data_IF_725741737808
#
_entry.id   IF_725741737808
#
_cell.length_a   1.000
_cell.length_b   1.000
_cell.length_c   1.000
_cell.angle_alpha   90.00
_cell.angle_beta   90.00
_cell.angle_gamma   90.00
#
_symmetry.space_group_name_H-M   'P 1'
#
loop_
_entity.id
_entity.type
_entity.pdbx_description
1 polymer ?
#
# COMPACT_ATOMS: atom_id res chain seq x y z
N UNK A 1 4.11 -49.01 9.32
CA UNK A 1 5.07 -48.60 8.21
C UNK A 1 3.84 -47.79 7.23
N UNK A 2 2.97 -48.18 6.42
CA UNK A 2 2.38 -47.62 5.54
C UNK A 2 1.35 -46.52 6.03
N UNK A 3 1.10 -46.31 7.23
CA UNK A 3 0.23 -44.99 7.92
C UNK A 3 1.07 -44.07 7.82
N UNK A 4 2.77 -43.65 8.17
CA UNK A 4 3.38 -43.03 8.22
C UNK A 4 3.90 -42.59 6.95
N UNK A 5 3.87 -43.15 6.12
CA UNK A 5 3.69 -42.84 4.45
C UNK A 5 2.75 -41.67 3.71
N UNK A 6 1.30 -42.31 3.98
CA UNK A 6 0.54 -41.94 3.72
C UNK A 6 0.32 -40.27 4.80
N UNK A 7 0.14 -40.20 5.56
CA UNK A 7 0.53 -38.99 6.61
C UNK A 7 1.26 -38.09 5.72
N UNK A 8 2.59 -38.27 5.30
CA UNK A 8 3.47 -37.51 4.60
C UNK A 8 3.03 -37.05 3.70
N UNK A 9 2.55 -37.83 2.54
CA UNK A 9 1.48 -37.21 1.13
C UNK A 9 0.59 -36.26 1.74
N UNK A 10 -0.38 -36.50 2.40
CA UNK A 10 -1.52 -35.33 3.07
C UNK A 10 -0.79 -34.34 3.47
N UNK A 11 0.05 -34.11 4.11
CA UNK A 11 0.85 -32.63 4.27
C UNK A 11 0.67 -32.11 3.56
N UNK A 12 2.19 -32.90 2.55
CA UNK A 12 2.10 -32.14 1.17
C UNK A 12 1.28 -31.87 0.27
N UNK A 13 0.05 -32.57 0.58
CA UNK A 13 -1.39 -31.92 -0.29
C UNK A 13 -1.82 -30.89 0.50
N UNK A 14 -1.69 -30.61 1.61
CA UNK A 14 -2.56 -29.74 2.37
C UNK A 14 -1.50 -28.34 2.17
N UNK A 15 0.14 -28.64 2.07
CA UNK A 15 0.85 -27.03 1.83
C UNK A 15 0.57 -26.74 0.06
N UNK A 16 0.55 -27.76 -0.56
CA UNK A 16 0.16 -27.09 -1.87
C UNK A 16 -1.09 -26.58 -2.06
N UNK A 17 -2.26 -26.26 -1.19
CA UNK A 17 -3.41 -25.87 -1.58
C UNK A 17 -2.88 -24.42 -0.58
N UNK A 18 -2.46 -24.38 0.45
CA UNK A 18 -1.99 -23.18 0.91
C UNK A 18 -1.27 -22.34 0.02
N UNK A 19 -0.73 -22.53 -0.56
CA UNK A 19 0.27 -21.94 -1.77
C UNK A 19 -0.53 -21.33 -2.83
N UNK A 20 -1.72 -22.23 -3.15
CA UNK A 20 -2.53 -21.79 -4.17
C UNK A 20 -3.38 -20.79 -3.71
N UNK A 21 -3.50 -20.67 -2.67
CA UNK A 21 -4.64 -19.49 -1.84
C UNK A 21 -3.79 -18.20 -1.72
N UNK A 22 -2.77 -18.12 -0.95
CA UNK A 22 -1.59 -17.42 -1.15
C UNK A 22 -1.87 -16.55 -2.45
N UNK A 23 -1.39 -16.94 -3.31
CA UNK A 23 -1.20 -16.34 -5.01
C UNK A 23 -2.51 -15.55 -5.45
N UNK A 24 -3.62 -15.58 -4.86
CA UNK A 24 -5.26 -15.32 -5.10
C UNK A 24 -5.21 -13.67 -4.80
N UNK A 25 -3.85 -12.79 -3.84
CA UNK A 25 -3.73 -11.80 -3.24
C UNK A 25 -3.12 -10.59 -4.11
N UNK A 26 -2.61 -11.43 -4.99
CA UNK A 26 -1.67 -10.58 -6.15
C UNK A 26 -0.57 -9.83 -5.82
N UNK A 27 -0.17 -8.99 -6.09
CA UNK A 27 0.98 -8.57 -5.85
C UNK A 27 1.29 -7.20 -5.73
N UNK A 28 2.27 -6.51 -4.87
CA UNK A 28 2.64 -4.98 -4.36
C UNK A 28 4.18 -4.61 -4.32
N UNK A 29 4.64 -3.53 -4.99
CA UNK A 29 5.98 -3.64 -5.07
C UNK A 29 5.96 -2.07 -4.83
N UNK A 30 6.97 -1.97 -3.20
CA UNK A 30 6.80 -0.33 -3.06
C UNK A 30 8.28 0.49 -3.22
N UNK A 31 8.63 1.14 -3.96
CA UNK A 31 9.73 1.58 -3.96
C UNK A 31 10.07 3.04 -3.66
N UNK A 32 10.96 3.62 -2.69
CA UNK A 32 11.86 4.66 -2.26
C UNK A 32 12.17 5.76 -3.19
N UNK A 33 12.38 6.48 -3.10
CA UNK A 33 13.11 7.82 -3.90
C UNK A 33 14.32 7.36 -3.11
N UNK A 34 15.25 7.55 -3.62
CA UNK A 34 16.41 7.48 -2.65
C UNK A 34 16.70 8.53 -2.07
N UNK A 35 16.32 9.75 -2.35
CA UNK A 35 16.43 10.74 -1.40
C UNK A 35 15.34 11.39 -0.14
N UNK A 36 14.25 10.17 -0.34
CA UNK A 36 13.65 9.93 1.22
C UNK A 36 12.28 11.72 0.79
N UNK A 37 11.99 11.68 -0.37
CA UNK A 37 11.17 12.23 -1.26
C UNK A 37 10.01 11.95 -1.43
N UNK A 38 9.80 10.95 -1.52
CA UNK A 38 8.79 9.87 -2.01
C UNK A 38 8.60 8.56 -1.94
N UNK A 39 7.86 8.11 -2.26
CA UNK A 39 7.94 6.54 -2.60
C UNK A 39 6.59 6.45 -3.84
N UNK A 40 6.97 5.22 -4.61
CA UNK A 40 5.78 4.49 -5.63
C UNK A 40 5.00 3.34 -4.53
N UNK A 41 3.87 2.84 -4.89
CA UNK A 41 3.51 1.76 -4.65
C UNK A 41 2.83 1.14 -6.45
N UNK A 42 3.40 -0.09 -6.93
CA UNK A 42 2.76 -0.34 -7.71
C UNK A 42 2.16 -2.08 -7.97
N UNK A 43 1.07 -2.24 -7.89
CA UNK A 43 0.11 -3.22 -7.68
C UNK A 43 -0.62 -3.97 -8.91
N UNK A 44 -0.33 -5.05 -8.71
CA UNK A 44 -1.51 -6.37 -10.05
C UNK A 44 -2.44 -7.30 -8.97
N UNK A 45 -3.42 -7.01 -9.23
CA UNK A 45 -4.31 -8.33 -9.18
C UNK A 45 -4.69 -8.25 -7.71
N UNK A 46 -4.33 -7.08 -7.24
CA UNK A 46 -4.19 -7.06 -5.41
C UNK A 46 -5.57 -6.82 -4.54
N UNK A 47 -5.46 -7.83 -4.06
CA UNK A 47 -6.78 -7.83 -3.02
C UNK A 47 -6.18 -7.94 -1.62
N UNK A 48 -5.09 -7.12 -1.02
CA UNK A 48 -4.92 -6.87 -0.05
C UNK A 48 -4.75 -5.45 1.08
N UNK A 49 -3.87 -5.34 1.70
CA UNK A 49 -3.80 -3.63 2.50
C UNK A 49 -2.58 -4.03 2.41
N UNK A 50 -1.61 -2.50 2.33
CA UNK A 50 -0.05 -2.57 2.10
C UNK A 50 -0.14 -0.55 3.17
N UNK A 51 1.07 -0.84 3.61
CA UNK A 51 1.33 0.61 4.11
C UNK A 51 2.80 1.11 3.72
N UNK A 52 3.01 2.35 3.92
CA UNK A 52 4.54 2.84 3.80
C UNK A 52 4.04 4.19 5.15
N UNK A 53 5.64 4.37 5.77
CA UNK A 53 5.61 5.27 6.37
C UNK A 53 6.36 6.27 6.33
N UNK A 54 5.92 7.43 6.36
CA UNK A 54 6.96 8.97 6.24
C UNK A 54 6.64 9.65 7.30
N UNK A 55 7.67 10.31 7.85
CA UNK A 55 8.08 11.61 8.57
C UNK A 55 7.93 12.44 7.93
N UNK A 56 7.10 13.98 8.23
CA UNK A 56 6.51 14.74 7.85
C UNK A 56 6.44 15.80 8.56
N UNK A 57 6.94 17.07 8.56
CA UNK A 57 6.43 17.96 9.45
C UNK A 57 4.83 19.02 8.69
N UNK A 58 4.58 19.70 9.79
CA UNK A 58 3.54 20.63 9.80
C UNK A 58 3.89 21.35 8.74
N UNK A 59 2.77 21.75 7.69
CA UNK A 59 3.08 22.54 6.58
C UNK A 59 3.92 22.11 5.36
N UNK A 60 3.97 20.77 5.45
CA UNK A 60 4.70 19.96 4.24
C UNK A 60 3.50 19.79 3.42
N UNK A 61 3.59 19.61 2.05
CA UNK A 61 2.62 18.95 1.02
C UNK A 61 3.38 18.51 0.25
N UNK A 62 1.99 17.24 0.41
CA UNK A 62 2.54 15.65 -0.77
C UNK A 62 1.52 16.12 -1.78
N UNK A 63 2.31 15.59 -3.01
CA UNK A 63 1.43 15.09 -4.04
C UNK A 63 0.78 13.74 -3.98
N UNK A 64 -0.04 13.29 -4.36
CA UNK A 64 -0.37 12.18 -4.37
C UNK A 64 -0.75 11.58 -6.34
N UNK A 65 -0.23 11.10 -6.86
CA UNK A 65 -1.04 10.76 -8.04
C UNK A 65 -1.23 8.76 -8.19
N UNK A 66 -2.63 9.00 -8.81
CA UNK A 66 -2.65 7.80 -9.05
C UNK A 66 -3.56 7.11 -10.34
N UNK A 67 -2.72 6.37 -10.70
CA UNK A 67 -3.07 5.39 -12.00
C UNK A 67 -3.66 4.17 -11.62
N UNK A 68 -5.28 3.99 -11.85
CA UNK A 68 -6.19 3.03 -11.65
C UNK A 68 -6.34 2.47 -13.04
N UNK A 69 -6.11 1.19 -13.03
CA UNK A 69 -6.04 0.00 -15.25
C UNK A 69 -7.18 -0.78 -14.81
N UNK A 70 -7.28 -1.01 -13.09
CA UNK A 70 -8.30 -2.06 -12.99
C UNK A 70 -8.81 -2.09 -11.52
N UNK A 71 -10.04 -2.69 -11.37
CA UNK A 71 -10.38 -2.90 -9.68
C UNK A 71 -10.59 -1.84 -9.05
N UNK A 72 -10.57 -1.39 -7.57
CA UNK A 72 -11.30 -0.60 -6.84
C UNK A 72 -9.89 -0.36 -6.05
N UNK A 73 -9.92 0.92 -5.58
CA UNK A 73 -8.28 1.35 -4.75
C UNK A 73 -9.24 2.62 -3.65
N UNK A 74 -8.76 1.69 -2.65
CA UNK A 74 -8.66 2.68 -1.09
C UNK A 74 -7.39 3.32 -1.06
N UNK A 75 -7.41 4.48 -0.20
CA UNK A 75 -5.94 5.30 -0.10
C UNK A 75 -6.39 6.03 1.00
N UNK A 76 -5.44 5.81 2.60
CA UNK A 76 -5.68 7.03 3.27
C UNK A 76 -4.54 7.54 3.74
N UNK A 77 -4.15 8.40 4.70
CA UNK A 77 -3.16 9.21 5.42
C UNK A 77 -3.25 9.37 6.46
N UNK A 78 -3.12 8.57 7.29
CA UNK A 78 -2.91 8.52 9.13
C UNK A 78 -1.84 8.97 9.64
N UNK A 79 -2.05 9.87 10.89
CA UNK A 79 -0.59 10.41 11.57
C UNK A 79 -0.80 9.71 12.80
N UNK A 80 0.37 8.77 13.36
CA UNK A 80 0.88 8.35 14.88
C UNK A 80 -0.28 8.85 15.83
N UNK A 81 -0.42 10.31 16.05
CA UNK A 81 -0.72 10.90 16.47
C UNK A 81 -2.86 11.20 16.16
N UNK A 82 -2.91 10.32 16.10
CA UNK A 82 -4.46 10.16 15.35
C UNK A 82 -5.29 10.93 14.17
N UNK A 83 -4.37 12.11 13.15
CA UNK A 83 -4.78 12.99 12.48
C UNK A 83 -4.99 12.27 10.93
N UNK A 84 -6.13 12.77 10.06
CA UNK A 84 -6.14 11.76 9.12
C UNK A 84 -6.15 12.82 8.23
N UNK A 85 -5.25 13.41 7.58
CA UNK A 85 -5.21 14.08 6.44
C UNK A 85 -6.12 13.90 5.28
N UNK A 86 -6.26 12.85 4.69
CA UNK A 86 -6.85 11.99 3.59
C UNK A 86 -7.59 10.72 4.01
N UNK A 87 -8.23 10.84 3.09
CA UNK A 87 -9.41 9.16 3.00
C UNK A 87 -10.11 9.21 2.07
N UNK A 88 -9.53 7.73 1.10
CA UNK A 88 -10.16 7.89 -0.05
C UNK A 88 -10.98 6.86 -0.28
N UNK A 89 -11.99 6.26 -0.58
CA UNK A 89 -12.73 5.06 -0.69
C UNK A 89 -12.38 4.53 -1.79
N UNK A 90 -12.94 5.09 -2.69
CA UNK A 90 -12.89 4.43 -4.06
C UNK A 90 -11.94 5.75 -4.99
N UNK A 91 -10.60 5.55 -5.14
CA UNK A 91 -9.72 6.51 -5.90
C UNK A 91 -10.00 6.08 -7.46
N UNK A 92 -10.12 7.37 -8.24
CA UNK A 92 -9.88 7.36 -9.69
C UNK A 92 -8.88 8.16 -10.01
N UNK A 93 -8.11 7.28 -11.08
CA UNK A 93 -7.08 8.43 -11.76
C UNK A 93 -7.18 9.40 -11.56
N UNK A 94 -5.81 9.97 -11.36
CA UNK A 94 -5.42 11.78 -10.82
C UNK A 94 -4.70 12.06 -10.27
N UNK A 95 -4.48 13.26 -9.79
CA UNK A 95 -3.47 14.28 -9.43
C UNK A 95 -4.13 14.79 -8.34
N UNK A 96 -3.33 14.72 -6.76
CA UNK A 96 -4.30 15.62 -5.68
C UNK A 96 -3.22 15.96 -4.79
N UNK A 97 -3.23 16.94 -4.03
CA UNK A 97 -2.26 17.39 -2.81
C UNK A 97 -3.21 17.60 -1.64
N UNK A 98 -1.98 16.85 -0.67
CA UNK A 98 -2.29 17.38 0.75
C UNK A 98 -1.57 17.73 1.26
N UNK A 99 -1.66 18.44 2.23
CA UNK A 99 -1.26 19.60 3.53
C UNK A 99 -1.59 18.40 4.48
N UNK A 100 -0.21 18.30 5.49
CA UNK A 100 0.11 18.03 6.87
C UNK A 100 -0.02 19.42 7.44
N UNK A 101 -0.93 19.43 8.63
CA UNK A 101 -0.85 20.54 9.57
C UNK A 101 0.33 19.95 10.63
N UNK A 102 0.06 18.64 11.18
CA UNK A 102 1.31 18.64 12.43
C UNK A 102 2.61 17.66 12.03
N UNK A 103 3.50 17.92 12.38
CA UNK A 103 4.58 17.01 12.44
C UNK A 103 3.91 15.82 13.19
N UNK A 104 4.11 14.59 12.46
CA UNK A 104 3.95 13.27 13.06
C UNK A 104 4.85 12.17 11.90
N UNK A 105 4.57 11.26 12.39
CA UNK A 105 5.11 9.96 11.54
C UNK A 105 3.41 9.51 10.75
N UNK A 106 3.60 9.93 9.55
CA UNK A 106 2.40 9.18 8.43
C UNK A 106 2.62 8.22 8.09
N UNK A 107 1.57 7.13 8.18
CA UNK A 107 0.95 5.77 7.23
C UNK A 107 0.03 6.04 6.43
N UNK A 108 0.61 5.88 4.77
CA UNK A 108 0.12 5.96 3.63
C UNK A 108 -0.56 4.18 3.70
N UNK A 109 -1.27 4.14 3.39
CA UNK A 109 -2.41 2.70 3.21
C UNK A 109 -2.96 2.72 2.21
N UNK A 110 -2.67 1.46 1.53
CA UNK A 110 -3.51 1.01 0.34
C UNK A 110 -4.37 0.16 0.50
N UNK A 111 -5.63 -0.27 -0.13
CA UNK A 111 -6.11 -1.50 0.13
C UNK A 111 -6.85 -1.45 -1.10
N UNK A 112 -6.59 -2.82 -1.55
CA UNK A 112 -6.69 -3.17 -2.92
C UNK A 112 -8.28 -3.98 -3.38
N UNK A 113 -8.81 -3.94 -3.92
CA UNK A 113 -9.41 -4.77 -4.04
C UNK A 113 -9.79 -5.10 -5.83
N UNK A 114 -9.03 -6.30 -6.22
CA UNK A 114 -8.65 -6.37 -7.60
C UNK A 114 -7.74 -5.46 -8.60
N UNK A 115 -7.46 -4.68 -7.43
CA UNK A 115 -6.44 -3.53 -8.07
C UNK A 115 -5.25 -3.68 -9.06
N UNK A 116 -5.18 -3.10 -10.22
CA UNK A 116 -4.34 -2.69 -10.83
C UNK A 116 -3.63 -1.22 -11.59
N UNK A 117 -2.51 -1.27 -11.04
CA UNK A 117 -2.10 0.37 -11.48
C UNK A 117 -1.19 0.53 -10.10
N UNK A 118 -1.04 2.29 -9.88
CA UNK A 118 0.16 2.58 -9.14
C UNK A 118 -0.49 3.91 -8.67
N UNK A 119 0.09 4.21 -7.01
CA UNK A 119 0.38 5.13 -6.34
C UNK A 119 1.64 5.86 -6.60
N UNK A 120 1.74 7.01 -6.28
CA UNK A 120 2.95 7.65 -6.45
C UNK A 120 2.81 8.86 -5.40
N UNK A 121 3.73 9.02 -4.35
CA UNK A 121 3.40 10.13 -2.89
C UNK A 121 5.08 10.64 -3.49
N UNK A 122 4.72 12.10 -3.59
CA UNK A 122 6.03 13.05 -3.67
C UNK A 122 5.97 14.16 -2.07
N UNK A 123 6.35 14.53 -1.97
CA UNK A 123 6.61 15.88 -0.79
C UNK A 123 6.87 16.68 -2.57
N UNK A 124 6.59 17.87 -2.23
CA UNK A 124 6.30 19.06 -3.37
C UNK A 124 7.09 20.01 -2.44
N UNK A 125 6.32 20.62 -1.38
CA UNK A 125 6.58 21.62 -0.99
C UNK A 125 6.86 21.51 0.84
N UNK A 126 8.34 21.50 1.66
CA UNK A 126 8.72 21.12 3.03
C UNK A 126 8.49 22.55 3.06
N UNK A 127 8.16 22.57 4.67
CA UNK A 127 7.95 22.99 5.55
C UNK A 127 9.80 23.89 5.75
N UNK A 128 10.28 24.75 6.42
CA UNK A 128 10.82 25.51 6.49
C UNK A 128 11.38 25.62 7.44
N UNK A 129 12.83 24.54 7.77
CA UNK A 129 13.22 24.06 9.06
C UNK A 129 14.56 25.07 9.31
#
# INVERSE_FOLDING_TARGET
MNIVVLAGVLNLLLILAFSACAASEGSIVIVEDGHGSGFSMKFKDFNSENKYELSLNGGDVIQVEVEREGGGIAFSVSGSKGGEPYKGNDMLSGTFTVTVHETDNYSFKIKGKDATGNVTVKIISKEKR
#
